data_IF_096389166631
#
_entry.id   IF_096389166631
#
_cell.length_a   1.000
_cell.length_b   1.000
_cell.length_c   1.000
_cell.angle_alpha   90.00
_cell.angle_beta   90.00
_cell.angle_gamma   90.00
#
_symmetry.space_group_name_H-M   'P 1'
#
loop_
_entity.id
_entity.type
_entity.pdbx_description
1 polymer ?
#
# COMPACT_ATOMS: atom_id res chain seq x y z
N UNK A 1 -12.60 -9.49 -10.33
CA UNK A 1 -12.11 -10.81 -9.80
C UNK A 1 -11.38 -10.23 -8.55
N UNK A 2 -12.00 -11.14 -6.92
CA UNK A 2 -10.80 -11.03 -6.39
C UNK A 2 -10.26 -12.09 -5.96
N UNK A 3 -8.71 -11.17 -6.48
CA UNK A 3 -7.72 -12.40 -5.94
C UNK A 3 -7.16 -12.48 -4.56
N UNK A 4 -7.64 -13.24 -4.24
CA UNK A 4 -6.99 -13.88 -2.43
C UNK A 4 -6.63 -15.10 -2.90
N UNK A 5 -5.03 -15.74 -2.32
CA UNK A 5 -4.45 -16.43 -2.92
C UNK A 5 -3.24 -16.37 -3.08
N UNK A 6 -2.28 -17.45 -2.63
CA UNK A 6 -1.03 -17.54 -2.67
C UNK A 6 -0.81 -17.51 -4.12
N UNK A 7 -0.44 -16.30 -4.22
CA UNK A 7 0.07 -15.91 -5.86
C UNK A 7 1.63 -16.86 -6.09
N UNK A 8 1.93 -17.84 -6.88
CA UNK A 8 3.52 -18.45 -8.05
C UNK A 8 3.89 -16.86 -8.34
N UNK A 9 4.83 -16.55 -7.43
CA UNK A 9 6.36 -15.89 -7.90
C UNK A 9 7.30 -16.23 -8.18
N UNK A 10 7.46 -16.12 -9.61
CA UNK A 10 9.34 -16.47 -9.82
C UNK A 10 10.26 -16.19 -9.00
N UNK A 11 10.89 -17.45 -9.02
CA UNK A 11 11.87 -16.91 -8.00
C UNK A 11 12.90 -16.03 -8.23
N UNK A 12 12.67 -15.85 -9.64
CA UNK A 12 14.18 -14.57 -10.27
C UNK A 12 13.14 -13.22 -10.05
N UNK A 13 11.95 -13.24 -9.63
CA UNK A 13 11.30 -11.86 -9.67
C UNK A 13 12.17 -10.98 -8.97
N UNK A 14 11.89 -9.67 -9.42
CA UNK A 14 12.98 -9.01 -8.43
C UNK A 14 11.42 -7.73 -8.00
N UNK A 15 11.47 -7.31 -6.97
CA UNK A 15 10.43 -6.44 -7.04
C UNK A 15 10.59 -5.25 -7.51
N UNK A 16 9.81 -4.55 -7.78
CA UNK A 16 9.91 -2.61 -8.16
C UNK A 16 10.70 -1.90 -6.92
N UNK A 17 11.58 -1.52 -7.32
CA UNK A 17 12.27 -0.65 -6.15
C UNK A 17 11.82 0.49 -5.59
N UNK A 18 10.57 1.32 -6.24
CA UNK A 18 9.91 2.57 -5.50
C UNK A 18 8.70 1.35 -4.45
N UNK A 19 8.30 0.48 -5.02
CA UNK A 19 7.59 -0.49 -4.43
C UNK A 19 8.11 -0.76 -3.27
N UNK A 20 9.11 -1.52 -3.00
CA UNK A 20 10.36 -1.95 -1.97
C UNK A 20 10.18 -0.86 -0.68
N UNK A 21 10.54 0.56 -1.42
CA UNK A 21 10.77 1.68 -0.77
C UNK A 21 9.54 2.38 -0.49
N UNK A 22 8.51 2.45 -0.69
CA UNK A 22 7.21 2.62 -0.47
C UNK A 22 6.15 2.00 0.54
N UNK A 23 6.27 0.43 0.55
CA UNK A 23 6.52 -0.76 1.57
C UNK A 23 7.03 0.05 2.81
N UNK A 24 8.00 0.15 3.17
CA UNK A 24 9.33 -0.15 4.10
C UNK A 24 8.85 1.19 4.85
N UNK A 25 8.64 2.68 4.28
CA UNK A 25 8.39 3.79 4.81
C UNK A 25 6.56 3.50 5.43
N UNK A 26 6.18 2.57 5.21
CA UNK A 26 4.62 2.77 5.29
C UNK A 26 4.16 2.10 6.40
N UNK A 27 3.43 1.96 7.61
CA UNK A 27 2.56 2.08 8.70
C UNK A 27 1.28 1.46 8.69
N UNK A 28 0.49 1.18 9.19
CA UNK A 28 -0.66 0.28 9.22
C UNK A 28 -1.75 1.71 9.07
N UNK A 29 -1.37 2.61 9.25
CA UNK A 29 -2.52 4.08 9.33
C UNK A 29 -1.99 4.65 7.91
N UNK A 30 -0.64 4.85 7.38
CA UNK A 30 -0.20 5.66 6.49
C UNK A 30 -0.38 4.78 5.03
N UNK A 31 -1.54 4.97 4.02
CA UNK A 31 -1.71 4.09 3.33
C UNK A 31 -0.74 4.54 1.85
N UNK A 32 -0.33 3.45 0.80
CA UNK A 32 0.33 3.76 -0.49
C UNK A 32 0.05 3.86 -1.78
N UNK A 33 0.33 5.01 -2.33
CA UNK A 33 -0.44 5.12 -3.53
C UNK A 33 0.97 4.97 -4.89
N UNK A 34 0.42 3.87 -5.39
CA UNK A 34 1.09 3.38 -6.58
C UNK A 34 0.38 3.93 -7.94
N UNK A 35 1.03 3.68 -9.06
CA UNK A 35 0.73 3.99 -10.13
C UNK A 35 1.45 3.04 -11.24
N UNK A 36 0.38 2.95 -12.02
CA UNK A 36 0.55 1.73 -12.77
C UNK A 36 1.72 2.14 -14.51
N UNK A 37 1.54 3.74 -14.30
CA UNK A 37 2.70 3.95 -15.07
C UNK A 37 4.01 3.88 -14.66
N UNK A 38 4.41 3.65 -13.71
CA UNK A 38 5.32 3.44 -13.35
C UNK A 38 5.99 1.72 -13.03
N UNK A 39 4.49 0.82 -13.55
CA UNK A 39 4.56 -0.41 -13.55
C UNK A 39 3.82 -1.27 -12.40
N UNK A 40 3.21 -2.34 -12.61
CA UNK A 40 2.17 -3.03 -11.86
C UNK A 40 2.95 -3.54 -10.61
N UNK A 41 1.94 -2.99 -9.25
CA UNK A 41 2.75 -3.21 -8.10
C UNK A 41 2.48 -4.26 -7.65
N UNK A 42 1.54 -5.42 -8.21
CA UNK A 42 0.76 -6.89 -7.75
C UNK A 42 1.92 -7.40 -7.20
N UNK A 43 2.75 -8.09 -7.87
CA UNK A 43 3.44 -9.17 -7.86
C UNK A 43 4.81 -8.62 -6.75
N UNK A 44 5.17 -7.29 -6.56
CA UNK A 44 5.92 -7.01 -5.85
C UNK A 44 5.47 -7.39 -4.41
N UNK A 45 4.50 -6.49 -4.22
CA UNK A 45 3.34 -6.76 -2.98
C UNK A 45 3.32 -7.90 -2.51
N UNK A 46 3.12 -9.16 -3.49
CA UNK A 46 3.07 -10.28 -3.26
C UNK A 46 4.19 -11.09 -2.36
N UNK A 47 5.40 -10.76 -3.56
CA UNK A 47 6.93 -10.81 -3.00
C UNK A 47 6.93 -10.65 -1.42
N UNK A 48 6.93 -9.27 -1.24
CA UNK A 48 6.95 -8.73 -0.29
C UNK A 48 6.70 -8.94 1.14
N UNK A 49 4.64 -9.39 0.67
CA UNK A 49 3.64 -9.61 1.67
C UNK A 49 4.27 -11.27 2.49
N UNK A 50 4.61 -11.67 1.39
CA UNK A 50 5.17 -13.27 1.65
C UNK A 50 6.21 -13.24 2.54
N UNK A 51 7.63 -12.60 2.27
CA UNK A 51 8.63 -12.40 3.50
C UNK A 51 8.44 -11.77 4.82
N UNK A 52 6.88 -11.10 4.87
CA UNK A 52 6.46 -10.66 6.22
C UNK A 52 5.17 -11.47 6.67
N UNK A 53 5.22 -13.04 6.09
CA UNK A 53 4.02 -13.72 6.36
C UNK A 53 2.47 -13.11 6.22
N UNK A 54 2.37 -12.42 5.62
CA UNK A 54 0.99 -11.68 4.82
C UNK A 54 0.76 -12.16 3.44
N UNK A 55 -0.61 -11.42 3.41
CA UNK A 55 -1.19 -11.87 1.80
C UNK A 55 -1.83 -10.39 2.06
N UNK A 56 -2.13 -10.55 -0.13
CA UNK A 56 -1.79 -9.11 -0.39
C UNK A 56 -3.43 -9.70 -0.89
N UNK A 57 -4.84 -8.82 -0.69
CA UNK A 57 -6.51 -8.91 -1.32
C UNK A 57 -6.09 -8.20 -2.53
N UNK A 58 -6.41 -8.58 -3.67
CA UNK A 58 -6.82 -7.47 -5.04
C UNK A 58 -7.76 -7.28 -5.17
N UNK A 59 -8.53 -5.67 -5.44
CA UNK A 59 -9.47 -5.41 -5.75
C UNK A 59 -9.14 -4.12 -6.81
N UNK A 60 -10.06 -5.18 -7.50
CA UNK A 60 -9.71 -4.01 -9.25
C UNK A 60 -11.50 -3.55 -9.98
N UNK A 61 -11.63 -1.75 -9.21
CA UNK A 61 -12.42 -1.47 -9.61
C UNK A 61 -13.30 -1.56 -11.09
N UNK A 62 -12.53 -1.38 -11.91
CA UNK A 62 -12.64 -1.10 -13.21
C UNK A 62 -13.50 -2.39 -13.03
N UNK A 63 -13.46 -3.69 -12.76
CA UNK A 63 -14.14 -5.08 -13.03
C UNK A 63 -14.84 -5.09 -11.88
N UNK A 64 -14.49 -4.66 -10.50
CA UNK A 64 -15.67 -5.10 -9.39
C UNK A 64 -16.02 -3.58 -8.72
N UNK A 65 -17.26 -2.79 -9.49
CA UNK A 65 -17.77 -1.27 -8.85
C UNK A 65 -18.23 -1.83 -7.03
N UNK A 66 -18.46 -2.77 -6.69
CA UNK A 66 -18.79 -3.12 -5.50
C UNK A 66 -18.49 -2.27 -4.44
N UNK A 67 -18.22 -1.27 -3.96
CA UNK A 67 -17.84 -0.88 -3.54
C UNK A 67 -17.97 -1.15 -1.48
N UNK A 68 -19.00 -1.80 -1.01
CA UNK A 68 -18.91 -2.45 0.43
C UNK A 68 -18.29 -3.63 0.38
N UNK A 69 -17.81 -4.60 -0.85
CA UNK A 69 -17.00 -5.00 -1.13
C UNK A 69 -15.27 -4.95 -0.50
N UNK A 70 -14.87 -3.90 -0.99
CA UNK A 70 -13.49 -3.34 -1.12
C UNK A 70 -13.65 -3.20 0.63
N UNK A 71 -14.18 -2.23 1.29
CA UNK A 71 -14.92 -1.79 2.67
C UNK A 71 -14.71 -2.82 3.79
N UNK A 72 -14.92 -4.22 3.01
CA UNK A 72 -15.35 -5.10 4.31
C UNK A 72 -13.91 -5.95 4.20
N UNK A 73 -13.35 -5.89 3.33
CA UNK A 73 -11.84 -6.20 2.69
C UNK A 73 -10.46 -5.69 3.92
N UNK A 74 -10.72 -4.44 3.47
CA UNK A 74 -9.87 -3.26 4.31
C UNK A 74 -10.83 -3.84 6.05
N UNK A 75 -12.18 -4.03 6.70
CA UNK A 75 -12.68 -4.69 7.85
C UNK A 75 -11.13 -5.90 8.28
N UNK A 76 -11.37 -6.54 7.55
CA UNK A 76 -11.09 -8.27 7.24
C UNK A 76 -9.22 -7.79 8.11
N UNK A 77 -8.65 -7.25 6.95
CA UNK A 77 -7.82 -7.08 6.60
C UNK A 77 -6.69 -6.05 8.20
N UNK A 78 -7.51 -5.21 8.77
CA UNK A 78 -7.37 -4.25 9.78
C UNK A 78 -7.18 -5.71 10.91
N UNK A 79 -8.41 -6.64 10.71
CA UNK A 79 -8.45 -7.56 12.03
C UNK A 79 -7.23 -8.88 12.03
N UNK A 80 -6.69 -9.37 11.01
CA UNK A 80 -5.93 -9.97 10.25
C UNK A 80 -4.88 -10.03 10.18
N UNK A 81 -4.16 -7.98 9.84
CA UNK A 81 -2.79 -7.62 9.52
C UNK A 81 -2.44 -8.04 8.12
N UNK A 82 -3.78 -8.34 7.26
CA UNK A 82 -3.70 -8.50 5.69
C UNK A 82 -3.35 -7.59 4.82
N UNK A 83 -3.24 -7.50 3.81
CA UNK A 83 -2.81 -6.31 2.69
C UNK A 83 -3.79 -5.85 1.66
N UNK A 84 -4.35 -5.06 1.58
CA UNK A 84 -5.52 -4.78 0.38
C UNK A 84 -5.05 -3.65 -0.39
N UNK A 85 -5.09 -4.13 -1.81
CA UNK A 85 -4.44 -3.39 -2.88
C UNK A 85 -5.39 -3.16 -3.51
N UNK A 86 -6.24 -1.53 -3.60
CA UNK A 86 -7.51 -1.31 -4.77
C UNK A 86 -6.25 -0.71 -6.30
N UNK A 87 -7.01 -1.13 -7.31
CA UNK A 87 -6.59 -0.70 -8.00
C UNK A 87 -7.58 -0.40 -8.99
N UNK A 88 -7.14 0.92 -10.47
CA UNK A 88 -8.28 1.64 -11.03
C UNK A 88 -8.80 2.81 -10.26
N UNK A 89 -8.30 3.26 -8.88
CA UNK A 89 -9.45 4.12 -8.05
C UNK A 89 -10.06 4.68 -8.81
N UNK A 90 -9.64 5.60 -9.88
CA UNK A 90 -10.21 6.56 -10.73
C UNK A 90 -11.73 6.53 -11.30
N UNK A 91 -12.39 5.10 -11.25
CA UNK A 91 -13.45 4.27 -11.52
C UNK A 91 -14.26 5.06 -10.22
N UNK A 92 -14.47 4.96 -8.87
CA UNK A 92 -14.31 5.28 -7.81
C UNK A 92 -14.93 6.01 -7.41
N UNK A 93 -16.08 6.66 -6.88
CA UNK A 93 -16.33 8.04 -6.18
C UNK A 93 -15.58 8.22 -4.81
N UNK A 94 -15.40 9.50 -4.84
CA UNK A 94 -14.48 10.03 -3.48
C UNK A 94 -14.94 9.30 -2.34
N UNK A 95 -16.57 9.31 -2.27
CA UNK A 95 -17.41 8.78 -1.09
C UNK A 95 -16.40 7.60 -0.44
N UNK A 96 -16.57 6.55 -1.05
CA UNK A 96 -15.76 5.24 -0.69
C UNK A 96 -14.31 5.61 -0.34
N UNK A 97 -13.20 6.66 -1.25
CA UNK A 97 -12.35 6.76 -0.40
C UNK A 97 -12.15 7.64 0.97
N UNK A 98 -13.32 8.31 1.04
CA UNK A 98 -13.64 8.89 2.45
C UNK A 98 -13.50 8.63 3.66
N UNK A 99 -14.27 6.77 3.40
CA UNK A 99 -14.64 5.73 4.47
C UNK A 99 -13.50 4.87 4.98
N UNK A 100 -12.88 4.59 3.63
CA UNK A 100 -11.45 3.52 4.06
C UNK A 100 -10.64 4.35 4.93
N UNK A 101 -10.48 5.60 3.98
CA UNK A 101 -9.64 7.09 4.76
C UNK A 101 -9.78 7.02 6.44
N UNK A 102 -11.13 7.61 6.96
CA UNK A 102 -11.71 7.13 8.25
C UNK A 102 -11.35 6.10 8.83
N UNK A 103 -11.34 4.89 8.19
CA UNK A 103 -11.20 3.51 8.82
C UNK A 103 -9.83 3.44 9.42
N UNK A 104 -8.73 3.69 8.30
CA UNK A 104 -7.79 3.57 8.59
C UNK A 104 -6.83 4.35 9.36
N UNK A 105 -7.49 5.52 9.15
CA UNK A 105 -6.91 7.13 10.49
C UNK A 105 -6.85 6.47 11.51
N UNK A 106 -8.11 6.10 11.59
CA UNK A 106 -8.68 6.04 13.33
C UNK A 106 -8.10 4.70 13.99
N UNK A 107 -7.42 3.32 12.83
CA UNK A 107 -7.08 2.56 13.41
C UNK A 107 -6.25 2.81 15.14
N UNK A 108 -6.67 1.92 15.92
CA UNK A 108 -5.38 2.03 17.16
C UNK A 108 -4.92 0.79 17.35
N UNK A 109 -3.86 0.05 17.81
CA UNK A 109 -3.77 -0.61 18.16
C UNK A 109 -4.60 -1.63 19.37
N UNK A 110 -4.54 -2.84 18.89
CA UNK A 110 -5.77 -3.67 20.25
C UNK A 110 -4.77 -4.98 19.85
N UNK A 111 -3.23 -5.22 20.38
CA UNK A 111 -2.60 -6.05 20.55
C UNK A 111 -3.43 -7.70 21.07
N UNK A 112 -4.11 -7.63 22.05
CA UNK A 112 -5.01 -8.79 22.65
C UNK A 112 -6.14 -9.35 21.94
N UNK A 113 -6.85 -8.03 20.51
CA UNK A 113 -7.50 -8.80 19.86
C UNK A 113 -7.08 -9.02 18.32
N UNK A 114 -6.36 -8.26 17.92
CA UNK A 114 -6.17 -8.14 16.67
C UNK A 114 -4.39 -8.02 16.56
N UNK A 115 -3.72 -8.84 17.14
CA UNK A 115 -2.16 -8.84 17.46
C UNK A 115 -1.00 -8.44 15.91
N UNK A 116 -1.98 -8.59 14.82
CA UNK A 116 -1.15 -8.08 13.55
C UNK A 116 -1.90 -7.15 13.15
N UNK A 117 -2.61 -6.11 13.75
CA UNK A 117 -3.41 -5.12 13.01
C UNK A 117 -1.83 -3.92 12.36
N UNK A 118 -0.92 -4.25 13.09
CA UNK A 118 0.29 -3.35 12.80
C UNK A 118 1.21 -3.35 11.38
N UNK A 119 0.90 -4.89 10.72
CA UNK A 119 1.21 -5.22 9.59
C UNK A 119 0.14 -4.86 8.43
N UNK A 120 -0.91 -4.54 8.95
CA UNK A 120 -2.21 -3.90 7.98
C UNK A 120 -1.36 -2.97 7.08
N UNK A 121 -1.80 -3.17 5.64
CA UNK A 121 -1.47 -2.34 4.64
C UNK A 121 -2.59 -1.77 3.60
N UNK A 122 -2.88 -0.72 3.58
CA UNK A 122 -3.78 0.04 2.66
C UNK A 122 -2.90 0.49 1.39
N UNK A 123 -3.42 -0.09 0.42
CA UNK A 123 -2.68 0.50 -0.96
C UNK A 123 -3.39 0.49 -2.01
N UNK A 124 -3.55 1.56 -2.98
CA UNK A 124 -4.11 2.17 -3.97
C UNK A 124 -3.25 2.14 -5.05
N UNK A 125 -3.66 1.90 -6.36
CA UNK A 125 -3.19 1.86 -7.49
C UNK A 125 -3.77 2.66 -8.59
N UNK A 126 -3.38 3.90 -9.56
CA UNK A 126 -4.11 4.42 -10.51
C UNK A 126 -3.35 4.50 -11.29
N UNK A 127 -4.05 4.55 -12.62
CA UNK A 127 -3.62 4.76 -14.24
C UNK A 127 -2.16 5.75 -14.22
N UNK A 128 -2.38 6.61 -13.99
CA UNK A 128 -1.40 7.74 -14.50
C UNK A 128 -1.32 8.86 -12.96
N UNK A 129 -0.17 9.72 -13.27
CA UNK A 129 0.57 10.30 -12.03
C UNK A 129 -0.27 11.50 -11.95
N UNK A 130 -0.55 11.68 -11.08
CA UNK A 130 -0.90 13.15 -10.60
C UNK A 130 -0.48 14.35 -9.60
N UNK A 131 -0.19 15.19 -10.11
CA UNK A 131 0.39 16.12 -8.74
C UNK A 131 -0.45 16.32 -7.38
N UNK A 132 -0.09 16.01 -6.05
CA UNK A 132 -0.41 16.42 -4.68
C UNK A 132 -0.50 18.09 -4.60
N UNK A 133 0.23 18.54 -4.97
CA UNK A 133 0.33 20.17 -5.22
C UNK A 133 -0.92 21.41 -5.86
N UNK A 134 -1.59 20.39 -6.75
CA UNK A 134 -2.08 20.84 -7.53
C UNK A 134 -4.07 20.59 -7.26
N UNK A 135 -4.76 21.12 -8.04
CA UNK A 135 -6.24 20.56 -7.46
C UNK A 135 -6.24 18.82 -7.69
N UNK A 136 -7.17 18.86 -6.00
CA UNK A 136 -6.56 17.89 -5.30
C UNK A 136 -7.28 16.64 -6.45
N UNK A 137 -6.55 16.04 -7.02
CA UNK A 137 -6.35 14.87 -7.93
C UNK A 137 -8.05 13.84 -7.62
N UNK A 138 -8.95 14.08 -8.51
CA UNK A 138 -9.86 12.77 -8.33
C UNK A 138 -9.60 11.46 -8.27
N UNK A 139 -9.30 10.34 -7.51
CA UNK A 139 -10.52 10.46 -6.86
C UNK A 139 -10.11 10.31 -5.10
N UNK A 140 -8.97 11.09 -4.94
CA UNK A 140 -8.81 10.99 -3.26
C UNK A 140 -9.15 12.27 -2.64
N UNK A 141 -9.71 11.93 -1.45
CA UNK A 141 -9.71 13.19 -0.61
C UNK A 141 -8.73 13.54 0.57
N UNK A 142 -8.21 14.46 0.56
CA UNK A 142 -7.09 15.35 1.02
C UNK A 142 -6.37 14.53 2.10
N UNK A 143 -7.59 13.85 3.21
CA UNK A 143 -7.15 13.13 4.34
C UNK A 143 -6.18 11.99 3.64
N UNK A 144 -6.62 11.35 2.63
CA UNK A 144 -5.40 10.21 1.70
C UNK A 144 -4.60 10.92 1.49
N UNK A 145 -4.67 11.98 0.54
CA UNK A 145 -3.47 12.29 -0.30
C UNK A 145 -2.02 12.87 0.96
N UNK A 146 -2.85 13.67 1.77
CA UNK A 146 -1.89 13.86 3.10
C UNK A 146 -1.00 13.23 3.72
N UNK A 147 -1.36 12.41 3.65
CA UNK A 147 -1.48 10.96 5.19
C UNK A 147 -0.69 10.02 4.06
N UNK A 148 -0.90 9.93 2.92
CA UNK A 148 0.09 8.80 1.94
C UNK A 148 1.13 8.90 1.81
N UNK A 149 1.88 7.31 1.43
CA UNK A 149 3.56 7.50 0.36
C UNK A 149 2.74 7.66 -0.58
N UNK A 150 3.63 8.47 -1.25
CA UNK A 150 3.22 8.84 -3.38
C UNK A 150 4.61 7.69 -3.50
N UNK A 151 4.54 6.67 -3.84
CA UNK A 151 5.59 5.59 -4.32
C UNK A 151 5.91 5.83 -5.96
N UNK A 152 6.56 6.52 -6.42
CA UNK A 152 7.05 6.85 -7.76
C UNK A 152 8.13 6.19 -7.92
N UNK A 153 8.54 5.83 -9.34
CA UNK A 153 9.50 5.35 -9.50
C UNK A 153 10.54 6.82 -10.00
N UNK A 154 11.75 6.41 -9.24
CA UNK A 154 13.19 7.45 -9.75
C UNK A 154 13.96 7.68 -10.81
N UNK A 155 14.00 8.21 -11.81
CA UNK A 155 14.34 8.01 -12.86
C UNK A 155 16.02 8.05 -12.60
N UNK A 156 16.98 7.43 -13.71
CA UNK A 156 18.23 7.49 -12.88
C UNK A 156 18.81 9.05 -13.60
N UNK A 157 18.38 10.00 -13.51
CA UNK A 157 18.21 11.53 -13.79
C UNK A 157 18.18 12.50 -12.69
N UNK A 158 17.67 11.80 -11.73
CA UNK A 158 17.14 12.73 -10.50
C UNK A 158 17.97 12.35 -9.70
N UNK A 159 19.55 12.66 -9.31
CA UNK A 159 20.48 13.16 -8.44
C UNK A 159 20.81 14.05 -8.58
N UNK A 160 19.89 15.56 -7.65
CA UNK A 160 19.79 16.62 -7.43
C UNK A 160 18.75 16.80 -6.03
N UNK A 161 19.60 16.54 -4.50
CA UNK A 161 20.41 16.97 -3.74
C UNK A 161 20.34 16.13 -2.44
N UNK A 162 21.21 16.18 -1.56
CA UNK A 162 21.38 16.04 -0.28
C UNK A 162 21.78 14.97 -0.11
N UNK A 163 23.01 14.70 0.44
CA UNK A 163 23.35 13.30 1.03
C UNK A 163 22.62 13.21 2.50
N UNK A 164 21.52 12.42 2.03
CA UNK A 164 21.24 12.16 3.67
C UNK A 164 21.85 10.72 4.40
N UNK A 165 23.05 11.22 5.17
CA UNK A 165 23.96 10.19 5.83
C UNK A 165 22.68 9.85 7.19
N UNK A 166 22.11 8.85 6.67
CA UNK A 166 21.98 7.64 7.30
C UNK A 166 22.65 7.07 8.38
N UNK A 167 22.66 6.80 9.67
CA UNK A 167 23.50 5.91 10.51
C UNK A 167 22.96 4.38 9.96
N UNK A 168 23.78 3.66 9.88
CA UNK A 168 23.81 2.32 9.72
C UNK A 168 23.23 1.71 10.97
N UNK A 169 21.78 1.11 10.56
CA UNK A 169 21.09 0.66 11.86
C UNK A 169 22.17 -0.53 12.20
N UNK A 170 22.28 -0.72 13.71
CA UNK A 170 23.13 -1.36 14.43
C UNK A 170 22.17 -3.09 14.09
N UNK A 171 23.24 -4.39 14.11
CA UNK A 171 23.10 -5.28 13.69
C UNK A 171 22.20 -6.80 15.02
N UNK A 172 21.58 -5.83 15.84
CA UNK A 172 21.13 -6.18 16.99
C UNK A 172 19.61 -7.08 16.33
N UNK A 173 19.36 -7.61 15.34
CA UNK A 173 18.57 -8.69 15.09
C UNK A 173 18.35 -9.88 15.03
N UNK A 174 20.38 -10.35 15.49
CA UNK A 174 20.58 -11.65 15.48
C UNK A 174 20.62 -11.96 16.95
N UNK A 175 19.11 -13.16 16.90
CA UNK A 175 19.10 -14.24 17.98
C UNK A 175 19.33 -13.71 19.07
N UNK A 176 18.09 -14.18 20.02
CA UNK A 176 18.05 -14.49 21.11
C UNK A 176 17.66 -15.96 20.78
N UNK A 177 17.60 -17.27 21.01
CA UNK A 177 17.53 -18.34 21.39
C UNK A 177 17.74 -18.50 23.01
#
# INVERSE_FOLDING_TARGET
MVQGGVVEIPPDFVPLEHVCRGMRNADCRTPVIFFYEDGDPFLSLCKIAKEVQSVVWHFDLAIMKSIQNAMDYVDVGTQNGDWVLITHCEEAEQSLFRDIALRVFLLKPEPKKCPRREFFRCLFCVDKAFDIEGTAPLPFPPVILKNSIIARRIGLGTLQNGPLNFPRMPNSWKLRR
#
